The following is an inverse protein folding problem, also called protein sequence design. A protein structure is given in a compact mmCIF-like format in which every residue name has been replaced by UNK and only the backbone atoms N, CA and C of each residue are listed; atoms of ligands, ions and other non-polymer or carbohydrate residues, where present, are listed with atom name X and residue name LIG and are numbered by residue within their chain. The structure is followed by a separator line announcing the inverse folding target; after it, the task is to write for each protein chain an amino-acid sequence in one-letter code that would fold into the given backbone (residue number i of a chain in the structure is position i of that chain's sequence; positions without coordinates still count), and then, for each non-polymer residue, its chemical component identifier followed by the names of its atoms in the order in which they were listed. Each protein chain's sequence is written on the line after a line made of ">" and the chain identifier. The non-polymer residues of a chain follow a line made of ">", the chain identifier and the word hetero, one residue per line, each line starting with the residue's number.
data_IF_546309337047
#
_entry.id   IF_546309337047
#
_cell.length_a   1.000
_cell.length_b   1.000
_cell.length_c   1.000
_cell.angle_alpha   90.00
_cell.angle_beta   90.00
_cell.angle_gamma   90.00
#
_symmetry.space_group_name_H-M   'P 1'
#
loop_
_entity.id
_entity.type
_entity.pdbx_description
1 polymer ?
#
# COMPACT_ATOMS: atom_id res chain seq x y z
N UNK A 1 -1.99 9.98 -16.02
CA UNK A 1 -1.98 10.17 -14.28
C UNK A 1 -2.79 9.67 -13.17
N UNK A 2 -1.90 8.33 -12.66
CA UNK A 2 -2.95 7.78 -11.92
C UNK A 2 -2.61 7.76 -10.58
N UNK A 3 -3.56 7.45 -9.74
CA UNK A 3 -3.65 8.13 -8.24
C UNK A 3 -2.73 7.08 -7.62
N UNK A 4 -1.24 7.77 -6.89
CA UNK A 4 -0.47 6.86 -5.84
C UNK A 4 -1.00 7.58 -4.43
N UNK A 5 -0.88 6.38 -3.32
CA UNK A 5 -1.29 6.03 -2.11
C UNK A 5 -0.65 5.68 -1.22
N UNK A 6 0.43 6.48 -0.43
CA UNK A 6 1.56 5.88 0.36
C UNK A 6 0.78 5.28 1.47
N UNK A 7 1.30 4.13 2.20
CA UNK A 7 0.95 4.26 4.27
C UNK A 7 2.09 4.46 4.66
N UNK A 8 2.30 5.27 5.47
CA UNK A 8 3.29 5.43 6.49
C UNK A 8 2.83 3.88 7.56
N UNK A 9 3.83 2.96 8.39
CA UNK A 9 3.07 1.99 8.97
C UNK A 9 2.69 0.97 8.26
N UNK A 10 2.68 0.96 6.69
CA UNK A 10 2.90 -0.22 5.78
C UNK A 10 2.94 -1.80 6.46
N UNK A 11 4.05 -1.72 7.50
CA UNK A 11 4.08 -3.40 7.88
C UNK A 11 3.06 -3.65 9.09
N UNK A 12 2.17 -2.80 9.30
CA UNK A 12 1.01 -3.07 10.52
C UNK A 12 -0.03 -4.34 9.52
N UNK A 13 0.02 -5.21 11.07
CA UNK A 13 -1.02 -6.00 10.69
C UNK A 13 -2.72 -5.83 10.02
N UNK A 14 -2.71 -4.33 10.44
CA UNK A 14 -3.92 -3.96 9.82
C UNK A 14 -3.88 -3.55 8.29
N UNK A 15 -3.00 -3.51 7.72
CA UNK A 15 -2.92 -3.40 6.44
C UNK A 15 -3.39 -4.40 5.47
N UNK A 16 -3.41 -5.21 5.61
CA UNK A 16 -4.35 -6.56 5.02
C UNK A 16 -5.70 -5.85 4.76
N UNK A 17 -6.11 -5.76 5.81
CA UNK A 17 -7.71 -5.19 5.99
C UNK A 17 -7.90 -3.89 4.93
N UNK A 18 -7.25 -2.59 4.92
CA UNK A 18 -7.34 -1.87 4.01
C UNK A 18 -6.91 -2.30 2.74
N UNK A 19 -6.06 -3.22 2.63
CA UNK A 19 -6.09 -3.45 1.33
C UNK A 19 -6.91 -4.12 0.55
N UNK A 20 -7.74 -5.38 1.46
CA UNK A 20 -8.50 -5.57 1.01
C UNK A 20 -9.95 -4.39 0.73
N UNK A 21 -10.08 -3.50 1.61
CA UNK A 21 -10.93 -2.79 1.68
C UNK A 21 -10.79 -2.06 0.06
N UNK A 22 -9.73 -2.01 -0.16
CA UNK A 22 -9.18 -1.29 -1.68
C UNK A 22 -9.63 -1.97 -2.86
N UNK A 23 -9.19 -3.46 -2.63
CA UNK A 23 -9.65 -4.34 -3.91
C UNK A 23 -10.90 -4.57 -3.96
N UNK A 24 -11.85 -4.25 -2.96
CA UNK A 24 -13.69 -4.19 -3.51
C UNK A 24 -14.14 -3.17 -3.72
N UNK A 25 -13.05 -1.67 -3.99
CA UNK A 25 -13.19 -0.67 -4.37
C UNK A 25 -12.72 -0.08 -5.84
N UNK A 26 -11.98 -1.39 -6.70
CA UNK A 26 -11.05 -0.30 -7.69
C UNK A 26 -12.08 0.61 -8.58
N UNK A 27 -13.65 0.19 -8.86
CA UNK A 27 -14.70 1.65 -9.48
C UNK A 27 -14.63 1.93 -8.88
N UNK A 28 -14.21 2.64 -7.22
CA UNK A 28 -14.95 3.79 -6.79
C UNK A 28 -13.62 4.79 -6.59
N UNK A 29 -12.47 4.17 -6.75
CA UNK A 29 -11.09 5.01 -6.08
C UNK A 29 -10.36 4.14 -7.36
N UNK A 30 -10.07 4.48 -8.43
CA UNK A 30 -9.06 4.09 -9.55
C UNK A 30 -7.40 4.13 -8.74
N UNK A 31 -6.84 3.23 -8.17
CA UNK A 31 -5.50 3.38 -7.11
C UNK A 31 -4.38 2.99 -8.57
N UNK A 32 -3.24 3.31 -9.15
CA UNK A 32 -2.51 3.19 -9.59
C UNK A 32 -1.23 2.45 -9.00
N UNK A 33 -0.66 3.65 -8.10
CA UNK A 33 0.48 2.43 -7.05
C UNK A 33 0.09 2.56 -5.64
N UNK A 34 0.35 1.61 -5.29
CA UNK A 34 -0.01 1.66 -3.33
C UNK A 34 1.86 1.31 -2.74
N UNK A 35 1.82 2.42 -1.98
CA UNK A 35 3.34 2.60 -1.75
C UNK A 35 3.43 2.21 0.10
N UNK A 36 3.84 1.02 0.81
CA UNK A 36 4.06 0.43 2.06
C UNK A 36 5.22 0.99 2.56
N UNK A 37 5.22 2.06 3.50
CA UNK A 37 6.36 2.40 3.78
C UNK A 37 6.44 1.81 5.54
N UNK A 38 7.18 1.58 5.80
CA UNK A 38 7.88 1.05 7.18
C UNK A 38 9.24 1.18 8.09
N UNK A 39 9.46 1.06 9.12
CA UNK A 39 10.68 0.97 9.53
C UNK A 39 11.50 0.01 9.99
N UNK A 40 10.33 -0.80 9.87
CA UNK A 40 10.84 -2.73 10.65
C UNK A 40 10.52 -3.66 9.18
N UNK A 41 11.78 -3.74 8.48
CA UNK A 41 11.61 -4.33 7.05
C UNK A 41 11.29 -5.94 7.15
N UNK A 42 11.50 -6.72 8.75
CA UNK A 42 10.75 -7.89 8.08
C UNK A 42 9.30 -7.58 8.34
N UNK A 43 8.34 -6.96 9.13
CA UNK A 43 6.86 -6.89 8.87
C UNK A 43 6.70 -6.38 7.55
N UNK A 44 7.35 -5.35 6.88
CA UNK A 44 7.14 -4.86 5.89
C UNK A 44 7.25 -6.13 4.50
N UNK A 45 8.16 -6.89 4.79
CA UNK A 45 8.18 -7.82 3.47
C UNK A 45 6.94 -8.95 3.70
N UNK A 46 6.42 -9.45 5.07
CA UNK A 46 5.51 -10.32 5.14
C UNK A 46 4.18 -9.38 4.98
N UNK A 47 4.20 -8.24 4.91
CA UNK A 47 2.89 -7.65 4.83
C UNK A 47 2.63 -7.24 3.61
N UNK A 48 3.80 -6.65 3.05
CA UNK A 48 3.75 -6.36 1.48
C UNK A 48 3.62 -7.32 0.43
N UNK A 49 4.13 -8.82 0.62
CA UNK A 49 4.28 -9.71 0.12
C UNK A 49 2.89 -10.20 -0.19
N UNK A 50 2.13 -10.04 1.28
CA UNK A 50 0.77 -10.57 1.67
C UNK A 50 -0.45 -9.10 0.51
N UNK A 51 -0.14 -8.22 0.98
CA UNK A 51 -0.84 -7.62 -0.35
C UNK A 51 -0.46 -7.45 -1.42
N UNK A 52 0.50 -7.81 -2.46
CA UNK A 52 0.82 -8.26 -3.60
C UNK A 52 -0.31 -9.39 -3.61
N UNK A 53 -0.22 -10.46 -3.12
CA UNK A 53 -1.26 -11.52 -3.80
C UNK A 53 -2.33 -11.30 -3.81
N UNK A 54 -2.92 -10.59 -2.57
CA UNK A 54 -4.27 -10.12 -2.34
C UNK A 54 -5.12 -9.29 -3.57
N UNK A 55 -4.00 -8.10 -4.16
CA UNK A 55 -4.62 -7.12 -4.92
C UNK A 55 -4.71 -7.74 -6.15
N UNK A 56 -3.50 -9.03 -6.58
CA UNK A 56 -3.29 -9.86 -7.85
C UNK A 56 -4.70 -10.73 -8.17
N UNK A 57 -5.11 -10.96 -6.81
CA UNK A 57 -6.25 -11.96 -6.82
C UNK A 57 -7.47 -11.67 -7.04
N UNK A 58 -7.45 -9.81 -6.42
CA UNK A 58 -8.76 -8.91 -6.94
C UNK A 58 -8.57 -8.58 -8.27
N UNK A 59 -7.55 -9.07 -9.19
CA UNK A 59 -7.50 -7.99 -10.50
C UNK A 59 -6.80 -7.00 -10.87
N UNK A 60 -6.53 -5.91 -9.06
CA UNK A 60 -5.98 -5.24 -9.67
C UNK A 60 -4.85 -4.86 -10.51
N UNK A 61 -4.71 -3.69 -11.37
CA UNK A 61 -3.44 -3.73 -12.53
C UNK A 61 -2.56 -3.19 -12.20
N UNK A 62 -2.47 -2.20 -10.79
CA UNK A 62 -1.46 -0.85 -10.47
C UNK A 62 -0.07 -1.56 -10.12
N UNK A 63 0.71 -0.94 -9.03
CA UNK A 63 1.76 -1.69 -8.69
C UNK A 63 1.79 -1.45 -6.98
N UNK A 64 2.35 -2.19 -6.42
CA UNK A 64 2.69 -2.13 -4.52
C UNK A 64 4.40 -2.37 -4.38
N UNK A 65 4.57 -0.71 -4.16
CA UNK A 65 5.29 -0.87 -3.49
C UNK A 65 6.08 -0.34 -2.23
N UNK A 66 6.83 -1.24 -1.89
CA UNK A 66 7.40 -1.13 -0.44
C UNK A 66 8.92 -0.48 -0.38
N UNK A 67 8.92 -0.15 0.97
CA UNK A 67 10.18 0.84 0.72
C UNK A 67 10.82 1.57 2.73
N UNK A 68 12.06 1.75 2.72
CA UNK A 68 11.93 1.90 3.98
C UNK A 68 12.60 3.46 4.28
N UNK A 69 12.29 3.95 2.89
CA UNK A 69 12.66 5.22 2.49
C UNK A 69 11.13 6.25 2.69
N UNK A 70 11.38 6.81 3.36
CA UNK A 70 10.42 7.75 3.61
C UNK A 70 10.45 9.50 2.71
N UNK A 71 10.69 9.48 2.04
CA UNK A 71 11.32 10.61 0.58
C UNK A 71 10.75 9.76 -0.65
N UNK A 72 10.83 8.74 -1.05
CA UNK A 72 10.34 7.69 -1.67
C UNK A 72 9.17 7.68 -1.65
N UNK A 73 8.45 7.52 -0.71
CA UNK A 73 7.45 7.10 -0.36
C UNK A 73 6.63 8.08 -0.82
N UNK A 74 6.49 9.37 -0.03
CA UNK A 74 5.98 10.75 0.11
C UNK A 74 6.28 11.06 -1.70
N UNK A 75 7.08 11.11 -1.86
CA UNK A 75 7.00 11.56 -3.87
C UNK A 75 6.39 11.57 -4.86
N UNK A 76 5.39 12.87 -4.91
CA UNK A 76 4.10 12.67 -5.60
C UNK A 76 3.03 11.55 -5.03
N UNK A 77 3.00 11.20 -4.09
CA UNK A 77 1.73 10.59 -3.20
C UNK A 77 0.77 11.53 -3.05
N UNK A 78 -0.68 11.18 -3.56
CA UNK A 78 -1.66 11.23 -3.81
C UNK A 78 -2.68 12.11 -2.84
N UNK A 79 -2.43 11.08 -2.14
CA UNK A 79 -3.16 10.35 -0.32
C UNK A 79 -1.70 9.99 0.48
N UNK A 80 -1.79 10.15 1.73
CA UNK A 80 -0.97 9.38 2.83
C UNK A 80 -2.08 8.96 3.93
N UNK A 81 -2.06 7.90 4.34
CA UNK A 81 -2.55 7.32 5.31
C UNK A 81 -1.39 7.00 6.53
N UNK A 82 -1.94 7.49 7.18
CA UNK A 82 -0.81 6.92 8.47
C UNK A 82 -1.47 6.16 9.51
N UNK A 83 -0.62 4.55 9.58
CA UNK A 83 -1.28 3.87 10.70
C UNK A 83 0.05 4.02 12.17
N UNK A 84 -0.04 4.57 12.80
CA UNK A 84 0.31 4.84 13.82
C UNK A 84 0.22 4.08 15.14
N UNK A 85 1.36 3.22 15.35
CA UNK A 85 1.37 2.26 16.31
C UNK A 85 2.13 2.22 17.57
#
# INVERSE_FOLDING_TARGET
>A
MGTKIAVIGGGSTYTPELVDGLARRTDRLPIDELVLLDIEPERLEIVGGLARRMLARAGWRGSVVTTLDREAALDGADFVLIQLR
#
